data_IF_863493089841
#
_entry.id   IF_863493089841
#
_cell.length_a   1.000
_cell.length_b   1.000
_cell.length_c   1.000
_cell.angle_alpha   90.00
_cell.angle_beta   90.00
_cell.angle_gamma   90.00
#
_symmetry.space_group_name_H-M   'P 1'
#
loop_
_entity.id
_entity.type
_entity.pdbx_description
1 polymer ?
#
# COMPACT_ATOMS: atom_id res chain seq x y z
N UNK A 1 -71.08 33.63 26.53
CA UNK A 1 -69.92 33.64 26.47
C UNK A 1 -69.99 31.97 26.90
N UNK A 2 -69.76 31.05 25.82
CA UNK A 2 -69.74 29.74 25.69
C UNK A 2 -69.45 29.18 24.10
N UNK A 3 -69.11 29.93 23.59
CA UNK A 3 -68.72 29.56 22.23
C UNK A 3 -67.17 29.50 21.71
N UNK A 4 -66.43 29.96 22.48
CA UNK A 4 -64.85 30.16 22.98
C UNK A 4 -64.34 28.52 22.46
N UNK A 5 -64.35 28.00 23.05
CA UNK A 5 -64.18 26.32 23.50
C UNK A 5 -64.53 25.61 21.63
N UNK A 6 -64.59 25.48 20.83
CA UNK A 6 -65.02 25.03 20.10
C UNK A 6 -63.86 24.91 18.89
N UNK A 7 -63.30 26.54 19.27
CA UNK A 7 -62.40 27.34 17.88
C UNK A 7 -61.21 26.89 18.18
N UNK A 8 -60.56 25.38 19.28
CA UNK A 8 -59.65 25.57 19.86
C UNK A 8 -58.81 23.85 18.85
N UNK A 9 -60.31 23.33 19.08
CA UNK A 9 -59.59 21.78 18.38
C UNK A 9 -59.63 21.66 17.05
N UNK A 10 -59.60 22.50 16.15
CA UNK A 10 -59.64 22.59 14.84
C UNK A 10 -58.09 22.87 14.30
N UNK A 11 -57.36 23.35 15.19
CA UNK A 11 -56.07 23.79 15.15
C UNK A 11 -54.63 23.03 15.30
N UNK A 12 -55.06 21.85 15.95
CA UNK A 12 -54.35 20.58 16.66
C UNK A 12 -54.38 19.65 15.43
N UNK A 13 -55.06 19.42 14.00
CA UNK A 13 -55.23 18.97 12.90
C UNK A 13 -53.85 19.13 11.92
N UNK A 14 -53.11 20.26 12.23
CA UNK A 14 -52.10 20.48 11.23
C UNK A 14 -51.21 19.61 12.24
N UNK A 15 -50.96 17.90 12.84
CA UNK A 15 -49.73 17.39 12.57
C UNK A 15 -48.65 17.76 11.48
N UNK A 16 -47.77 17.88 12.37
CA UNK A 16 -46.52 18.09 11.41
C UNK A 16 -46.08 17.25 10.73
N UNK A 17 -46.35 17.49 9.01
CA UNK A 17 -45.50 16.77 7.88
C UNK A 17 -44.20 16.85 8.39
N UNK A 18 -43.44 16.44 9.34
CA UNK A 18 -41.52 15.97 8.92
C UNK A 18 -41.60 15.55 8.04
N UNK A 19 -40.87 16.63 7.02
CA UNK A 19 -40.22 15.95 5.87
C UNK A 19 -38.89 16.03 6.29
N UNK A 20 -39.28 14.27 7.35
CA UNK A 20 -37.89 13.28 6.72
C UNK A 20 -37.75 12.84 5.75
N UNK A 21 -36.39 13.06 4.80
CA UNK A 21 -35.85 12.28 4.32
C UNK A 21 -35.92 10.86 4.80
N UNK A 22 -36.19 10.06 3.95
CA UNK A 22 -36.70 8.53 4.06
C UNK A 22 -35.26 7.81 3.63
N UNK A 23 -34.40 7.65 4.92
CA UNK A 23 -33.07 7.07 4.62
C UNK A 23 -33.39 5.79 3.36
N UNK A 24 -33.22 5.72 2.60
CA UNK A 24 -33.22 4.82 1.51
C UNK A 24 -32.84 3.44 1.78
N UNK A 25 -32.73 2.26 3.00
CA UNK A 25 -31.90 1.52 2.93
C UNK A 25 -32.11 0.37 1.79
N UNK A 26 -31.23 1.10 1.07
CA UNK A 26 -31.09 0.05 -0.34
C UNK A 26 -29.89 0.47 -1.45
N UNK A 27 -29.19 1.36 -0.93
CA UNK A 27 -27.64 1.72 -1.92
C UNK A 27 -27.05 -0.01 -1.54
N UNK A 28 -27.28 -0.76 -3.05
CA UNK A 28 -26.34 -2.07 -3.14
C UNK A 28 -24.86 -1.80 -2.44
N UNK A 29 -24.46 -2.43 -1.81
CA UNK A 29 -22.92 -2.44 -1.14
C UNK A 29 -22.18 -2.57 -2.52
N UNK A 30 -21.40 -1.91 -3.13
CA UNK A 30 -20.38 -2.11 -4.06
C UNK A 30 -19.36 -3.06 -3.29
N UNK A 31 -18.98 -4.31 -3.90
CA UNK A 31 -18.47 -5.05 -3.31
C UNK A 31 -16.87 -4.84 -4.41
N UNK A 32 -15.39 -4.13 -3.49
CA UNK A 32 -14.61 -3.82 -4.47
C UNK A 32 -14.11 -5.61 -4.32
N UNK A 33 -13.32 -5.44 -5.46
CA UNK A 33 -12.36 -6.55 -6.17
C UNK A 33 -11.19 -6.55 -5.31
N UNK A 34 -10.82 -7.59 -5.16
CA UNK A 34 -10.01 -8.05 -3.85
C UNK A 34 -8.35 -7.75 -5.40
N UNK A 35 -7.90 -7.06 -4.18
CA UNK A 35 -6.27 -6.60 -5.58
C UNK A 35 -5.31 -6.85 -4.81
N UNK A 36 -4.31 -8.00 -5.65
CA UNK A 36 -3.04 -9.04 -5.14
C UNK A 36 -2.12 -8.14 -5.34
N UNK A 37 -1.38 -7.47 -4.27
CA UNK A 37 -0.51 -6.85 -4.64
C UNK A 37 0.89 -7.57 -4.06
N UNK A 38 1.91 -8.16 -5.58
CA UNK A 38 2.93 -9.11 -5.12
C UNK A 38 3.73 -7.55 -5.03
N UNK A 39 4.49 -7.80 -4.21
CA UNK A 39 6.00 -7.20 -3.42
C UNK A 39 6.74 -8.08 -4.40
N UNK A 40 7.77 -6.94 -5.06
CA UNK A 40 9.12 -7.48 -5.49
C UNK A 40 10.00 -8.49 -4.69
N UNK A 41 9.68 -9.88 -4.01
CA UNK A 41 10.68 -10.25 -3.27
C UNK A 41 12.02 -10.55 -3.57
N UNK A 42 11.78 -10.75 -4.89
CA UNK A 42 13.41 -11.17 -5.85
C UNK A 42 14.31 -9.72 -5.93
N UNK A 43 13.83 -8.96 -5.22
CA UNK A 43 15.31 -7.70 -5.87
C UNK A 43 16.29 -7.88 -4.58
N UNK A 44 17.65 -7.64 -6.03
CA UNK A 44 18.78 -7.52 -5.13
C UNK A 44 19.03 -6.82 -4.21
N UNK A 45 19.66 -7.48 -2.72
CA UNK A 45 20.12 -6.94 -1.81
C UNK A 45 21.34 -7.23 -1.62
N UNK A 46 22.05 -6.19 -1.18
CA UNK A 46 23.78 -5.92 -0.99
C UNK A 46 24.35 -7.23 -0.17
N UNK A 47 23.14 -7.77 0.75
CA UNK A 47 24.01 -8.89 1.64
C UNK A 47 23.33 -10.34 0.97
N UNK A 48 22.41 -9.78 -0.07
CA UNK A 48 21.50 -11.09 -0.68
C UNK A 48 22.42 -12.24 -1.50
N UNK A 49 21.92 -13.60 -1.62
CA UNK A 49 22.79 -13.81 -3.08
C UNK A 49 22.74 -12.94 -4.18
N UNK A 50 23.64 -12.89 -5.63
CA UNK A 50 23.21 -12.55 -6.65
C UNK A 50 22.94 -13.41 -7.31
N UNK A 51 22.33 -13.63 -8.43
CA UNK A 51 22.09 -14.53 -9.37
C UNK A 51 22.65 -14.01 -10.45
N UNK A 52 24.33 -14.80 -11.56
CA UNK A 52 24.58 -14.61 -12.17
C UNK A 52 26.44 -13.75 -11.91
N UNK A 53 26.30 -13.16 -12.94
CA UNK A 53 28.12 -12.47 -12.91
C UNK A 53 27.62 -10.81 -12.28
N UNK A 54 26.74 -10.21 -12.41
CA UNK A 54 26.58 -9.07 -12.25
C UNK A 54 25.50 -8.39 -11.21
N UNK A 55 26.44 -8.19 -10.44
CA UNK A 55 25.65 -7.28 -8.86
C UNK A 55 25.16 -6.42 -9.32
N UNK A 56 23.71 -5.51 -9.05
CA UNK A 56 23.75 -4.41 -9.10
C UNK A 56 23.93 -3.65 -7.39
N UNK A 57 23.72 -3.83 -6.46
CA UNK A 57 23.69 -3.27 -5.57
C UNK A 57 25.18 -3.73 -4.39
N UNK A 58 25.75 -2.60 -3.43
CA UNK A 58 26.94 -3.06 -2.33
C UNK A 58 26.40 -2.28 -1.07
N UNK A 59 27.02 -2.85 0.08
CA UNK A 59 27.23 -2.29 0.81
C UNK A 59 28.56 -2.02 1.41
N UNK A 60 29.72 -2.28 1.15
CA UNK A 60 30.90 -2.36 1.40
C UNK A 60 31.65 -0.96 0.64
N UNK A 61 30.85 0.12 0.18
CA UNK A 61 31.55 1.09 0.41
C UNK A 61 30.65 2.19 1.27
N UNK A 62 29.43 2.19 1.01
CA UNK A 62 28.71 3.20 2.09
C UNK A 62 28.03 2.76 3.40
N UNK A 63 28.28 1.25 4.08
CA UNK A 63 27.60 0.14 4.73
C UNK A 63 25.80 0.81 4.80
N UNK A 64 25.66 0.72 3.88
CA UNK A 64 24.17 0.69 3.57
C UNK A 64 23.91 0.19 2.27
N UNK A 65 22.34 -0.25 1.84
CA UNK A 65 22.10 -1.05 0.59
C UNK A 65 22.25 0.04 -0.54
N UNK A 66 22.93 0.21 -1.32
CA UNK A 66 23.25 1.45 -2.20
C UNK A 66 23.34 0.70 -3.47
N UNK A 67 22.80 1.20 -4.96
CA UNK A 67 22.96 0.93 -6.11
C UNK A 67 24.52 1.21 -6.45
N UNK A 68 25.19 0.45 -7.03
CA UNK A 68 26.66 0.62 -7.26
C UNK A 68 26.45 1.87 -8.60
N UNK A 69 25.81 1.85 -8.85
CA UNK A 69 25.46 3.41 -9.98
C UNK A 69 25.57 4.38 -9.53
N UNK A 70 25.41 4.38 -7.63
CA UNK A 70 25.16 5.54 -6.91
C UNK A 70 26.32 6.10 -5.99
N UNK A 71 27.23 4.57 -6.65
CA UNK A 71 28.58 4.56 -5.29
C UNK A 71 29.76 5.50 -5.80
N UNK A 72 29.49 6.15 -4.85
CA UNK A 72 30.95 7.45 -5.41
C UNK A 72 31.85 7.45 -5.61
N UNK A 73 32.57 6.05 -5.78
CA UNK A 73 34.25 5.48 -6.09
C UNK A 73 33.93 4.61 -6.35
N UNK A 74 35.12 3.79 -7.31
CA UNK A 74 34.97 2.47 -8.19
C UNK A 74 35.31 1.49 -7.01
N UNK A 75 33.95 0.16 -7.55
CA UNK A 75 34.02 -0.62 -6.87
C UNK A 75 33.89 -2.08 -7.77
N UNK A 76 34.16 -3.23 -7.12
CA UNK A 76 34.31 -4.26 -8.42
C UNK A 76 33.57 -4.92 -7.61
N UNK A 77 32.56 -6.04 -7.48
CA UNK A 77 31.92 -7.09 -6.62
C UNK A 77 32.40 -8.42 -7.42
N UNK A 78 32.54 -9.58 -7.52
CA UNK A 78 33.27 -10.55 -7.50
C UNK A 78 31.56 -11.70 -6.94
N UNK A 79 30.69 -12.02 -7.82
CA UNK A 79 29.71 -13.08 -7.73
C UNK A 79 30.38 -14.49 -6.88
N UNK A 80 29.18 -14.77 -6.42
CA UNK A 80 29.41 -16.52 -5.79
C UNK A 80 29.65 -17.27 -7.32
N UNK A 81 28.84 -17.08 -8.06
CA UNK A 81 29.02 -17.56 -9.25
C UNK A 81 29.90 -17.60 -10.50
N UNK A 82 30.50 -16.05 -10.24
CA UNK A 82 32.13 -16.20 -10.50
C UNK A 82 33.05 -17.01 -10.03
N UNK A 83 32.94 -17.02 -8.78
CA UNK A 83 33.79 -17.86 -8.03
C UNK A 83 33.84 -19.74 -8.19
N UNK A 84 32.56 -19.85 -8.59
CA UNK A 84 32.15 -21.34 -9.08
C UNK A 84 32.82 -21.66 -10.15
N UNK A 85 32.54 -21.13 -11.14
CA UNK A 85 33.18 -21.39 -12.45
C UNK A 85 34.35 -21.00 -12.93
N UNK A 86 35.00 -20.20 -11.63
CA UNK A 86 36.56 -20.43 -12.24
C UNK A 86 37.17 -21.64 -11.14
N UNK A 87 36.13 -21.82 -10.29
CA UNK A 87 36.78 -22.98 -9.40
C UNK A 87 38.44 -22.27 -8.46
N UNK A 88 37.87 -21.10 -8.16
CA UNK A 88 38.91 -20.36 -7.15
C UNK A 88 38.79 -20.75 -6.37
N UNK A 89 39.67 -21.88 -5.08
CA UNK A 89 39.59 -21.71 -3.82
C UNK A 89 40.24 -20.88 -2.90
N UNK A 90 41.01 -19.55 -3.18
CA UNK A 90 41.98 -18.97 -2.42
C UNK A 90 41.32 -17.44 -2.88
N UNK A 91 40.91 -16.49 -2.18
CA UNK A 91 41.43 -14.81 -1.96
C UNK A 91 42.98 -14.89 -2.50
N UNK A 92 43.11 -14.01 -3.30
CA UNK A 92 44.31 -13.77 -3.77
C UNK A 92 44.55 -11.73 -3.45
#
# INVERSE_FOLDING_TARGET
MRRTLVSLCVIQAISQAAWADQVTAGQPSVELQNIDIQGAANAETAQGPVEGYRATRSASATRTDTSLHETPQSVSVVTRDAVEDIGSTRLR
#
